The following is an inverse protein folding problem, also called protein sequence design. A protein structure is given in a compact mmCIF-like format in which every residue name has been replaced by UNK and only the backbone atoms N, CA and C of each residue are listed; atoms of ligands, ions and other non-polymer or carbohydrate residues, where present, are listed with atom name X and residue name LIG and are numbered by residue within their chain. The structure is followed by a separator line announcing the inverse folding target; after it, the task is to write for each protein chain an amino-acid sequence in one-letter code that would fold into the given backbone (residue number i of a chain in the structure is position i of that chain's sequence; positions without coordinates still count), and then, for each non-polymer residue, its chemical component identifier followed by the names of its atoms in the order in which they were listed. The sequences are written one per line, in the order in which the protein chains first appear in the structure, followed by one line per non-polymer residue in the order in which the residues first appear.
data_IF_630343575317
#
_entry.id   IF_630343575317
#
_cell.length_a   1.000
_cell.length_b   1.000
_cell.length_c   1.000
_cell.angle_alpha   90.00
_cell.angle_beta   90.00
_cell.angle_gamma   90.00
#
_symmetry.space_group_name_H-M   'P 1'
#
loop_
_entity.id
_entity.type
_entity.pdbx_description
1 polymer ?
#
# COMPACT_ATOMS: atom_id res chain seq x y z
N UNK A 1 20.48 27.90 -4.99
CA UNK A 1 19.86 27.13 -6.07
C UNK A 1 19.96 27.58 -7.27
N UNK A 2 20.21 26.03 -7.82
CA UNK A 2 20.33 26.94 -9.52
C UNK A 2 19.61 26.75 -10.56
N UNK A 3 19.59 27.86 -11.52
CA UNK A 3 18.93 27.86 -12.77
C UNK A 3 18.06 26.80 -13.06
N UNK A 4 18.81 25.47 -13.53
CA UNK A 4 18.36 24.49 -13.97
C UNK A 4 17.54 23.45 -12.97
N UNK A 5 17.19 23.82 -11.67
CA UNK A 5 16.46 23.03 -10.71
C UNK A 5 15.29 23.55 -10.78
N UNK A 6 15.00 25.61 -11.30
CA UNK A 6 13.83 25.84 -11.52
C UNK A 6 13.05 25.75 -12.97
N UNK A 7 13.71 25.32 -13.91
CA UNK A 7 13.74 24.96 -15.34
C UNK A 7 13.23 23.79 -15.57
N UNK A 8 13.59 22.77 -14.93
CA UNK A 8 13.43 20.84 -15.31
C UNK A 8 12.58 20.13 -13.44
N UNK A 9 12.74 20.72 -12.91
CA UNK A 9 11.80 20.42 -11.21
C UNK A 9 13.29 19.58 -10.86
N UNK A 10 13.38 19.18 -9.75
CA UNK A 10 14.55 18.59 -8.56
C UNK A 10 14.13 17.26 -9.70
N UNK A 11 15.22 16.67 -10.04
CA UNK A 11 15.24 14.83 -10.64
C UNK A 11 14.96 14.59 -9.15
N UNK A 12 14.08 13.64 -9.14
CA UNK A 12 13.66 12.26 -8.73
C UNK A 12 14.41 11.33 -8.52
N UNK A 13 14.84 10.63 -7.11
CA UNK A 13 15.87 9.76 -7.68
C UNK A 13 15.59 8.80 -5.94
N UNK A 14 15.82 7.69 -6.40
CA UNK A 14 15.37 6.73 -5.16
C UNK A 14 16.47 6.34 -4.74
N UNK A 15 15.87 6.72 -3.13
CA UNK A 15 16.60 6.90 -1.85
C UNK A 15 17.06 5.14 -1.71
N UNK A 16 18.21 4.96 -0.42
CA UNK A 16 18.87 3.93 -0.28
C UNK A 16 17.31 2.98 0.62
N UNK A 17 16.43 3.43 0.46
CA UNK A 17 15.26 2.93 1.52
C UNK A 17 14.71 2.23 0.59
N UNK A 18 13.88 3.07 -0.30
CA UNK A 18 13.40 2.85 -1.20
C UNK A 18 13.58 1.38 -1.99
N UNK A 19 14.84 1.65 -2.68
CA UNK A 19 15.54 0.64 -2.94
C UNK A 19 15.53 -0.64 -2.97
N UNK A 20 15.85 -0.86 -1.28
CA UNK A 20 15.92 -1.96 -0.34
C UNK A 20 14.26 -2.53 -0.36
N UNK A 21 13.74 -1.66 0.28
CA UNK A 21 12.10 -1.96 0.10
C UNK A 21 12.09 -2.94 -1.16
N UNK A 22 11.97 -1.78 -2.51
CA UNK A 22 11.91 -2.78 -3.75
C UNK A 22 12.48 -4.24 -3.83
N UNK A 23 13.48 -3.92 -3.53
CA UNK A 23 14.15 -4.93 -4.35
C UNK A 23 13.70 -6.45 -3.12
N UNK A 24 13.60 -5.73 -2.06
CA UNK A 24 12.77 -7.01 -0.59
C UNK A 24 11.77 -7.77 -1.14
N UNK A 25 11.21 -6.97 -1.72
CA UNK A 25 9.27 -6.77 -2.34
C UNK A 25 9.42 -7.51 -3.65
N UNK A 26 10.65 -7.37 -4.60
CA UNK A 26 10.43 -7.98 -5.50
C UNK A 26 11.69 -9.77 -5.58
N UNK A 27 11.94 -9.57 -4.53
CA UNK A 27 12.32 -11.29 -4.37
C UNK A 27 12.14 -12.14 -3.09
N UNK A 28 10.89 -11.38 -2.93
CA UNK A 28 10.08 -11.72 -1.35
C UNK A 28 9.53 -13.24 -1.93
N UNK A 29 9.37 -14.37 -1.24
CA UNK A 29 8.46 -15.40 -1.51
C UNK A 29 7.34 -15.35 -1.29
N UNK A 30 6.71 -14.41 -1.63
CA UNK A 30 4.71 -14.21 -1.76
C UNK A 30 4.47 -15.17 -1.18
N UNK A 31 3.30 -15.53 -0.50
CA UNK A 31 2.28 -16.35 0.33
C UNK A 31 2.57 -17.72 0.70
N UNK A 32 3.85 -17.81 1.22
CA UNK A 32 4.34 -18.97 1.74
C UNK A 32 3.99 -18.88 3.09
N UNK A 33 3.64 -18.35 4.12
CA UNK A 33 3.07 -18.10 4.72
C UNK A 33 1.46 -18.01 5.41
N UNK A 34 0.69 -17.82 4.09
CA UNK A 34 -1.00 -17.34 3.94
C UNK A 34 -1.11 -18.64 5.08
N UNK A 35 -2.38 -18.28 6.24
CA UNK A 35 -2.40 -19.05 6.83
C UNK A 35 -1.96 -19.62 8.08
N UNK A 36 -0.54 -18.80 8.15
CA UNK A 36 -0.08 -19.04 9.57
C UNK A 36 0.33 -17.86 10.26
N UNK A 37 0.53 -18.25 11.52
CA UNK A 37 0.79 -17.20 12.72
C UNK A 37 2.26 -16.51 12.15
N UNK A 38 2.91 -15.63 12.35
CA UNK A 38 3.55 -14.90 12.17
C UNK A 38 3.85 -13.28 13.34
N UNK A 39 5.36 -13.30 13.97
CA UNK A 39 5.32 -12.05 14.89
C UNK A 39 5.44 -11.52 13.76
N UNK A 40 4.32 -10.29 13.28
CA UNK A 40 4.92 -8.98 12.56
C UNK A 40 5.20 -7.53 13.42
N UNK A 41 6.24 -7.32 12.74
CA UNK A 41 6.35 -5.80 13.30
C UNK A 41 5.48 -4.78 12.19
N UNK A 42 4.30 -4.76 12.86
CA UNK A 42 3.58 -3.67 12.34
C UNK A 42 3.16 -2.96 13.70
N UNK A 43 2.86 -1.50 12.86
CA UNK A 43 2.16 -0.65 13.77
C UNK A 43 0.79 -1.00 14.41
N UNK A 44 -0.34 -1.29 13.11
CA UNK A 44 -1.63 -2.21 13.92
C UNK A 44 -1.67 -3.64 13.93
N UNK A 45 -2.71 -3.97 14.79
CA UNK A 45 -2.66 -5.08 15.08
C UNK A 45 -3.35 -5.80 14.02
N UNK A 46 -2.83 -7.28 14.47
CA UNK A 46 -2.92 -8.05 12.89
C UNK A 46 -4.16 -9.34 13.26
N UNK A 47 -5.00 -9.65 12.31
CA UNK A 47 -5.98 -10.87 12.74
C UNK A 47 -5.69 -11.56 11.64
N UNK A 48 -5.84 -12.81 11.52
CA UNK A 48 -5.22 -13.98 10.62
C UNK A 48 -6.80 -14.67 10.05
N UNK A 49 -7.33 -14.79 9.00
CA UNK A 49 -8.54 -15.49 8.18
C UNK A 49 -7.96 -16.84 8.08
N UNK A 50 -8.35 -17.64 9.30
CA UNK A 50 -7.57 -19.06 8.93
C UNK A 50 -7.91 -19.99 7.86
N UNK A 51 -8.88 -19.70 6.93
CA UNK A 51 -9.34 -20.34 5.77
C UNK A 51 -9.62 -20.33 4.49
N UNK A 52 -9.14 -20.83 3.58
CA UNK A 52 -9.56 -20.44 1.92
C UNK A 52 -11.12 -19.86 1.50
N UNK A 53 -12.00 -20.27 2.54
CA UNK A 53 -13.31 -20.27 2.11
C UNK A 53 -13.56 -18.65 2.84
N UNK A 54 -12.83 -18.28 4.23
CA UNK A 54 -13.28 -17.47 4.26
C UNK A 54 -12.63 -15.77 3.77
N UNK A 55 -11.41 -16.59 3.05
CA UNK A 55 -10.77 -15.22 2.52
C UNK A 55 -10.88 -14.93 1.17
N UNK A 56 -11.65 -16.09 0.24
CA UNK A 56 -12.39 -16.31 -0.46
C UNK A 56 -13.73 -15.34 -0.70
N UNK A 57 -14.62 -15.29 0.44
CA UNK A 57 -15.58 -14.27 0.65
C UNK A 57 -15.18 -13.24 0.81
N UNK A 58 -14.41 -12.57 1.85
CA UNK A 58 -13.50 -11.70 2.00
C UNK A 58 -13.41 -11.13 0.80
N UNK A 59 -12.43 -11.26 -0.06
CA UNK A 59 -12.14 -10.84 -1.48
C UNK A 59 -13.34 -10.62 -2.52
N UNK A 60 -14.15 -11.47 -1.91
CA UNK A 60 -15.63 -11.12 -3.08
C UNK A 60 -16.04 -9.75 -2.57
N UNK A 61 -15.95 -9.27 -1.54
CA UNK A 61 -16.61 -8.34 -1.20
C UNK A 61 -16.71 -6.72 -1.82
N UNK A 62 -17.94 -6.70 -2.93
CA UNK A 62 -17.12 -5.26 -3.44
C UNK A 62 -17.92 -3.85 -2.70
N UNK A 63 -17.97 -3.78 -1.49
CA UNK A 63 -18.27 -2.75 -0.58
C UNK A 63 -18.23 -3.42 1.31
N UNK A 64 -18.05 -2.23 1.75
CA UNK A 64 -17.49 -2.49 2.75
C UNK A 64 -19.18 -3.54 3.55
N UNK A 65 -18.88 -4.47 4.45
CA UNK A 65 -19.66 -4.90 5.17
C UNK A 65 -19.67 -4.59 6.68
N UNK A 66 -20.61 -4.87 7.55
CA UNK A 66 -20.73 -3.93 9.07
C UNK A 66 -19.57 -4.87 9.88
N UNK A 67 -18.76 -4.18 9.96
CA UNK A 67 -17.23 -4.18 10.67
C UNK A 67 -16.19 -4.79 9.99
N UNK A 68 -16.42 -4.89 8.56
CA UNK A 68 -15.14 -4.71 7.61
C UNK A 68 -14.86 -4.26 6.35
N UNK A 69 -13.67 -3.31 6.47
CA UNK A 69 -13.78 -2.97 5.14
C UNK A 69 -13.04 -3.74 3.91
N UNK A 70 -13.13 -3.71 2.85
CA UNK A 70 -12.68 -4.57 1.72
C UNK A 70 -11.53 -3.94 1.75
N UNK A 71 -10.97 -5.47 0.97
CA UNK A 71 -9.52 -5.04 0.48
C UNK A 71 -8.81 -3.29 -0.84
N UNK A 72 -9.95 -3.60 -1.76
CA UNK A 72 -10.55 -2.12 -2.16
C UNK A 72 -10.33 -1.41 -1.90
N UNK A 73 -11.71 -0.72 -0.92
CA UNK A 73 -11.88 0.62 -0.14
C UNK A 73 -10.73 0.69 0.87
N UNK A 74 -9.87 -0.65 1.41
CA UNK A 74 -8.80 -0.03 2.19
C UNK A 74 -7.54 0.16 1.55
N UNK A 75 -7.59 -0.02 0.32
CA UNK A 75 -6.43 0.50 -0.53
C UNK A 75 -6.56 1.95 -1.15
N UNK A 76 -8.05 2.04 -1.75
CA UNK A 76 -8.32 3.37 -1.68
C UNK A 76 -7.96 4.40 -0.54
N UNK A 77 -8.22 3.91 0.42
CA UNK A 77 -8.06 5.00 1.72
C UNK A 77 -6.86 5.42 1.96
N UNK A 78 -6.13 4.74 2.21
CA UNK A 78 -4.93 4.72 2.32
C UNK A 78 -4.08 5.39 1.31
N UNK A 79 -4.25 4.97 0.20
CA UNK A 79 -3.85 5.72 -1.15
C UNK A 79 -4.19 7.55 -1.12
N UNK A 80 -5.70 7.67 -0.89
CA UNK A 80 -6.44 9.09 -0.81
C UNK A 80 -5.93 9.62 0.68
N UNK A 81 -5.74 9.44 1.61
CA UNK A 81 -5.12 9.92 2.50
C UNK A 81 -3.91 10.49 2.42
N UNK A 82 -3.11 9.50 1.96
CA UNK A 82 -1.62 9.91 1.50
C UNK A 82 -1.86 11.80 0.68
N UNK A 83 -2.89 11.12 -0.68
CA UNK A 83 -2.38 12.07 -2.00
C UNK A 83 -3.22 13.26 -1.16
N UNK A 84 -4.53 13.51 -0.53
CA UNK A 84 -5.10 14.41 0.26
C UNK A 84 -4.32 15.31 1.01
N UNK A 85 -3.12 14.97 1.66
CA UNK A 85 -2.35 15.38 2.82
C UNK A 85 -1.82 16.53 2.09
N UNK A 86 -0.98 15.70 1.24
CA UNK A 86 0.10 16.70 -0.34
C UNK A 86 -0.60 18.04 -0.76
N UNK A 87 -1.96 17.40 -1.29
CA UNK A 87 -2.99 18.39 -1.67
C UNK A 87 -3.30 19.47 -0.56
N UNK A 88 -3.73 19.33 0.99
CA UNK A 88 -3.73 20.33 1.58
C UNK A 88 -2.82 20.85 2.17
N UNK A 89 -1.79 20.40 2.44
CA UNK A 89 -0.52 20.73 3.21
C UNK A 89 0.86 21.03 2.37
N UNK A 90 0.68 20.58 1.16
CA UNK A 90 2.32 20.69 0.56
C UNK A 90 1.44 21.26 -1.24
N UNK A 91 0.49 21.43 -1.16
CA UNK A 91 -0.16 21.83 -2.93
C UNK A 91 0.62 21.65 -3.57
N UNK A 92 1.73 23.23 -3.94
CA UNK A 92 2.46 24.02 -4.41
C UNK A 92 3.59 23.20 -4.84
N UNK A 93 4.33 22.57 -3.77
CA UNK A 93 5.33 21.72 -4.33
C UNK A 93 5.34 20.20 -4.47
N UNK A 94 4.54 19.66 -4.20
CA UNK A 94 4.29 18.22 -4.18
C UNK A 94 3.39 17.51 -5.25
N UNK A 95 2.21 18.36 -5.65
CA UNK A 95 1.43 17.70 -6.52
C UNK A 95 2.31 17.26 -7.82
N UNK A 96 2.80 18.02 -8.67
CA UNK A 96 3.65 17.47 -9.77
C UNK A 96 4.73 16.29 -9.26
N UNK A 97 5.43 16.28 -7.75
CA UNK A 97 6.11 15.31 -7.28
C UNK A 97 5.58 13.80 -7.36
N UNK A 98 4.59 13.80 -6.82
CA UNK A 98 3.07 12.72 -6.54
C UNK A 98 3.31 11.78 -8.25
N UNK A 99 3.07 12.90 -8.76
CA UNK A 99 2.87 12.10 -10.29
C UNK A 99 4.35 11.46 -10.81
N UNK A 100 5.35 12.51 -11.03
CA UNK A 100 6.63 12.30 -11.18
C UNK A 100 6.97 10.94 -10.58
N UNK A 101 7.22 11.20 -9.66
CA UNK A 101 7.53 9.80 -8.48
C UNK A 101 6.64 8.59 -9.12
N UNK A 102 5.63 8.51 -9.21
CA UNK A 102 4.94 7.58 -9.98
C UNK A 102 5.85 6.97 -11.26
N UNK A 103 6.21 8.03 -12.04
CA UNK A 103 6.24 7.52 -13.54
C UNK A 103 7.85 6.42 -13.35
N UNK A 104 8.38 7.40 -12.15
CA UNK A 104 10.21 6.78 -12.07
C UNK A 104 9.79 5.32 -11.00
N UNK A 105 9.15 5.16 -10.74
CA UNK A 105 8.62 3.41 -9.69
C UNK A 105 8.13 2.87 -11.25
N UNK A 106 6.67 2.96 -12.23
CA UNK A 106 6.67 2.60 -13.41
C UNK A 106 8.35 2.63 -13.93
N UNK A 107 8.93 3.36 -14.79
CA UNK A 107 10.08 2.88 -15.38
C UNK A 107 10.91 2.00 -14.86
N UNK A 108 11.67 2.21 -13.82
CA UNK A 108 12.23 1.84 -13.09
C UNK A 108 12.08 0.22 -12.83
N UNK A 109 10.72 -0.15 -12.24
CA UNK A 109 10.34 -1.47 -11.87
C UNK A 109 9.73 -2.01 -12.48
N UNK A 110 8.35 -1.76 -13.39
CA UNK A 110 7.11 -2.12 -13.94
C UNK A 110 7.46 -2.37 -15.49
N UNK A 111 7.68 -1.38 -16.05
CA UNK A 111 8.15 -1.04 -17.42
C UNK A 111 9.57 -1.91 -18.20
N UNK A 112 10.38 -1.62 -17.07
CA UNK A 112 11.88 -2.65 -17.50
C UNK A 112 11.39 -4.06 -17.04
N UNK A 113 10.31 -4.35 -16.55
CA UNK A 113 9.77 -6.01 -16.57
C UNK A 113 10.75 -6.86 -15.07
N UNK A 114 10.97 -5.87 -14.28
CA UNK A 114 12.14 -6.39 -13.09
C UNK A 114 10.82 -7.02 -11.80
N UNK A 115 9.67 -6.36 -11.54
CA UNK A 115 8.69 -7.05 -10.96
C UNK A 115 7.17 -7.14 -11.73
N UNK A 116 7.37 -8.98 -11.86
CA UNK A 116 6.04 -9.95 -12.19
C UNK A 116 5.10 -9.92 -11.63
N UNK A 117 4.17 -8.69 -11.63
CA UNK A 117 2.92 -8.98 -11.15
C UNK A 117 1.70 -9.83 -11.01
N UNK A 118 1.99 -10.38 -12.22
CA UNK A 118 0.72 -11.26 -13.30
C UNK A 118 0.80 -12.28 -12.48
N UNK A 119 2.55 -12.80 -12.41
CA UNK A 119 2.84 -14.44 -12.24
C UNK A 119 2.53 -14.48 -10.59
N UNK A 120 2.89 -13.61 -9.91
CA UNK A 120 2.15 -13.21 -8.34
C UNK A 120 1.20 -13.54 -8.16
N UNK A 121 -0.01 -12.86 -9.31
CA UNK A 121 -1.10 -12.61 -9.38
C UNK A 121 -1.95 -14.05 -9.25
N UNK A 122 -1.07 -15.01 -10.30
CA UNK A 122 -1.55 -16.18 -11.02
C UNK A 122 -1.23 -17.28 -9.83
N UNK A 123 -0.37 -17.20 -9.25
CA UNK A 123 -0.06 -17.96 -8.23
C UNK A 123 -1.14 -17.49 -7.16
N UNK A 124 -1.29 -16.57 -6.77
CA UNK A 124 -2.33 -16.63 -5.92
C UNK A 124 -3.91 -16.73 -5.90
N UNK A 125 -4.46 -16.42 -7.07
CA UNK A 125 -5.50 -17.12 -7.82
C UNK A 125 -5.46 -19.01 -8.03
N UNK A 126 -4.23 -19.07 -7.93
CA UNK A 126 -4.33 -20.94 -8.44
C UNK A 126 -4.28 -21.36 -6.49
N UNK A 127 -3.70 -20.84 -5.87
CA UNK A 127 -3.48 -21.16 -4.52
C UNK A 127 -5.00 -20.79 -3.86
N UNK A 128 -5.62 -19.84 -4.16
CA UNK A 128 -6.85 -19.59 -3.51
C UNK A 128 -8.10 -20.96 -4.52
N UNK A 129 -8.08 -20.80 -5.37
CA UNK A 129 -8.61 -21.42 -6.24
C UNK A 129 -9.89 -20.97 -7.33
N UNK A 130 -9.58 -19.39 -7.16
CA UNK A 130 -10.87 -18.56 -7.69
C UNK A 130 -9.67 -16.77 -8.69
N UNK A 131 -10.66 -16.41 -8.75
CA UNK A 131 -10.29 -15.04 -9.49
C UNK A 131 -10.54 -13.90 -8.58
N UNK A 132 -9.37 -13.06 -8.00
CA UNK A 132 -8.74 -12.23 -7.01
C UNK A 132 -7.85 -10.70 -7.68
N UNK A 133 -8.40 -10.18 -7.24
CA UNK A 133 -7.10 -9.11 -7.67
C UNK A 133 -6.53 -8.27 -6.26
N UNK A 134 -5.45 -8.67 -5.59
CA UNK A 134 -4.71 -8.17 -4.87
C UNK A 134 -4.20 -6.94 -4.54
N UNK A 135 -4.61 -6.13 -5.67
CA UNK A 135 -3.93 -4.40 -6.35
C UNK A 135 -2.61 -5.02 -6.16
N UNK A 136 -1.59 -5.81 -6.29
CA UNK A 136 -0.08 -5.52 -5.97
C UNK A 136 0.83 -4.87 -6.74
N UNK A 137 0.37 -3.61 -7.70
CA UNK A 137 1.07 -3.02 -8.50
C UNK A 137 1.05 -1.71 -8.11
N UNK A 138 -0.36 -1.45 -7.59
CA UNK A 138 -0.99 -0.31 -6.53
C UNK A 138 -0.55 -0.23 -5.47
N UNK A 139 -0.02 -1.52 -4.43
CA UNK A 139 0.20 -1.69 -2.97
C UNK A 139 1.92 -1.44 -3.25
N UNK A 140 2.79 -2.16 -4.60
CA UNK A 140 4.11 -1.73 -4.28
C UNK A 140 4.40 -0.52 -4.85
N UNK A 141 3.71 0.67 -5.77
CA UNK A 141 4.05 1.90 -5.77
C UNK A 141 3.47 2.53 -4.33
N UNK A 142 2.43 2.20 -3.82
CA UNK A 142 2.30 3.56 -2.62
C UNK A 142 3.27 2.86 -1.60
N UNK A 143 3.61 1.83 -1.13
CA UNK A 143 4.69 1.58 -0.42
C UNK A 143 5.86 2.50 -0.50
N UNK A 144 6.09 2.64 -1.81
CA UNK A 144 7.60 3.29 -2.04
C UNK A 144 7.44 4.82 -2.31
N UNK A 145 5.91 5.58 -2.45
CA UNK A 145 5.61 6.71 -2.32
C UNK A 145 5.33 7.15 -0.72
N UNK A 146 5.26 6.54 0.10
CA UNK A 146 5.04 6.38 0.98
C UNK A 146 6.62 6.66 2.32
N UNK A 147 7.35 5.85 1.76
CA UNK A 147 8.40 5.65 2.12
C UNK A 147 9.34 7.07 1.33
N UNK A 148 9.20 7.88 0.29
CA UNK A 148 10.19 8.58 -0.16
C UNK A 148 9.10 10.04 0.69
N UNK A 149 7.74 10.00 1.10
CA UNK A 149 7.44 11.64 0.89
C UNK A 149 7.87 11.13 2.57
N UNK A 150 7.80 10.40 3.52
CA UNK A 150 7.70 10.17 4.85
C UNK A 150 9.02 10.98 5.33
N UNK A 151 10.06 10.63 4.54
CA UNK A 151 11.48 10.82 4.82
C UNK A 151 12.13 12.14 4.35
N UNK A 152 11.35 13.48 4.24
CA UNK A 152 11.05 14.57 4.72
C UNK A 152 9.67 15.36 4.77
N UNK A 153 8.52 14.59 4.98
CA UNK A 153 7.58 15.62 4.90
C UNK A 153 7.25 15.17 6.36
N UNK A 154 6.97 15.98 7.52
CA UNK A 154 6.71 15.65 9.24
C UNK A 154 5.20 15.15 8.97
N UNK A 155 5.11 14.01 9.61
CA UNK A 155 3.37 13.79 10.10
C UNK A 155 2.46 13.35 8.47
N UNK A 156 3.28 12.85 7.54
CA UNK A 156 2.87 12.37 6.60
C UNK A 156 2.53 11.04 6.36
N UNK A 157 0.62 11.00 5.77
CA UNK A 157 0.44 9.63 6.84
C UNK A 157 0.40 8.08 5.74
N UNK A 158 0.87 7.54 6.39
CA UNK A 158 1.36 6.07 5.75
C UNK A 158 0.59 4.95 6.46
N UNK A 159 0.51 4.41 5.63
CA UNK A 159 0.21 2.76 5.60
C UNK A 159 0.23 1.51 5.47
N UNK A 160 0.58 1.68 4.12
CA UNK A 160 0.99 0.40 3.86
C UNK A 160 2.58 0.05 3.81
N UNK A 161 3.36 1.07 3.82
CA UNK A 161 5.00 0.85 4.35
C UNK A 161 4.91 0.25 6.60
N UNK A 162 3.53 0.79 6.96
CA UNK A 162 3.46 0.41 8.41
C UNK A 162 2.99 -1.45 8.70
N UNK A 163 2.61 -1.30 7.68
CA UNK A 163 1.62 -2.99 7.41
C UNK A 163 2.89 -4.25 6.46
N UNK A 164 4.28 -3.37 5.85
CA UNK A 164 5.20 -3.82 4.86
C UNK A 164 5.31 -5.14 4.96
N UNK A 165 5.60 -5.38 6.72
CA UNK A 165 6.19 -6.60 7.25
C UNK A 165 5.23 -7.89 6.88
N UNK A 166 4.04 -7.37 6.72
CA UNK A 166 2.80 -8.95 5.98
C UNK A 166 3.19 -9.22 5.34
N UNK A 167 3.70 -8.38 4.21
CA UNK A 167 4.12 -9.38 2.71
C UNK A 167 5.42 -9.61 2.66
N UNK A 168 6.35 -8.77 3.58
CA UNK A 168 7.39 -9.33 3.41
C UNK A 168 7.65 -10.84 4.41
N UNK A 169 6.50 -11.06 4.99
CA UNK A 169 6.61 -12.51 5.57
C UNK A 169 5.86 -13.16 4.72
N UNK A 170 5.33 -13.35 3.92
CA UNK A 170 4.60 -13.88 2.84
C UNK A 170 3.32 -14.34 3.23
N UNK A 171 2.44 -13.45 4.03
CA UNK A 171 1.29 -12.99 4.03
C UNK A 171 0.55 -12.48 3.14
N UNK A 172 -0.74 -12.02 2.97
CA UNK A 172 -1.63 -10.60 2.22
C UNK A 172 -2.59 -10.16 2.78
N UNK A 173 -2.66 -8.86 3.05
CA UNK A 173 -4.05 -8.36 3.55
C UNK A 173 -4.80 -8.86 2.51
N UNK A 174 -5.81 -8.94 2.56
CA UNK A 174 -7.52 -9.39 2.44
C UNK A 174 -8.50 -8.35 3.10
N UNK A 175 -8.23 -7.28 3.65
CA UNK A 175 -8.98 -6.37 4.62
C UNK A 175 -8.81 -6.13 5.64
N UNK A 176 -9.51 -4.86 6.27
CA UNK A 176 -9.46 -4.44 7.79
C UNK A 176 -10.61 -4.60 8.45
N UNK A 177 -10.38 -5.52 9.57
CA UNK A 177 -11.77 -5.48 10.56
C UNK A 177 -11.90 -3.83 11.35
N UNK A 178 -13.02 -2.90 11.33
CA UNK A 178 -13.26 -1.82 12.03
C UNK A 178 -14.22 -1.46 10.94
N UNK A 179 -13.53 0.32 11.12
CA UNK A 179 -14.25 1.22 10.40
C UNK A 179 -13.16 2.17 9.81
N UNK A 180 -12.94 2.91 8.88
CA UNK A 180 -12.56 4.34 8.68
C UNK A 180 -13.25 5.03 8.17
N UNK A 181 -13.14 6.59 8.66
CA UNK A 181 -14.03 7.29 8.10
C UNK A 181 -14.34 7.75 6.67
N UNK A 182 -15.52 7.40 5.95
CA UNK A 182 -16.22 7.36 4.69
C UNK A 182 -15.20 7.94 4.08
N UNK A 183 -14.44 7.90 2.78
CA UNK A 183 -14.08 8.67 1.61
C UNK A 183 -15.15 9.67 1.01
N UNK A 184 -16.55 9.64 1.18
CA UNK A 184 -17.46 10.29 0.86
C UNK A 184 -17.54 11.85 1.70
N UNK A 185 -17.23 12.04 2.84
CA UNK A 185 -17.19 13.17 3.46
C UNK A 185 -16.02 14.18 3.18
N UNK A 186 -16.52 15.38 2.91
CA UNK A 186 -15.66 16.79 2.64
C UNK A 186 -14.60 16.74 3.73
N UNK A 187 -13.25 16.48 3.89
CA UNK A 187 -12.24 16.69 4.91
C UNK A 187 -11.52 17.86 4.36
N UNK A 188 -11.66 18.23 5.82
CA UNK A 188 -10.91 19.67 6.00
C UNK A 188 -9.61 19.37 6.64
N UNK A 189 -9.56 18.59 7.34
CA UNK A 189 -8.04 17.80 8.17
C UNK A 189 -8.53 16.28 7.74
N UNK A 190 -6.93 16.20 7.44
CA UNK A 190 -6.83 14.48 7.18
C UNK A 190 -5.95 13.85 8.85
N UNK A 191 -6.10 12.72 8.62
CA UNK A 191 -5.16 11.99 9.77
C UNK A 191 -4.58 10.78 9.53
N UNK A 192 -3.65 10.27 9.79
CA UNK A 192 -3.37 8.76 9.90
C UNK A 192 -4.15 7.82 10.14
N UNK A 193 -4.53 6.78 9.97
CA UNK A 193 -5.57 5.71 10.14
C UNK A 193 -5.14 5.39 11.95
N UNK A 194 -5.97 5.54 12.54
CA UNK A 194 -5.93 5.32 13.54
C UNK A 194 -5.49 3.80 14.01
N UNK A 195 -4.38 2.96 15.10
CA UNK A 195 -4.49 2.07 15.36
C UNK A 195 -5.48 1.31 16.53
N UNK A 196 -6.43 2.20 16.48
CA UNK A 196 -7.48 2.13 17.40
C UNK A 196 -8.55 2.10 16.50
N UNK A 197 -8.77 2.18 15.06
CA UNK A 197 -9.71 2.17 14.18
C UNK A 197 -9.87 0.79 13.85
N UNK A 198 -8.76 -0.43 14.54
CA UNK A 198 -9.23 -1.37 13.47
C UNK A 198 -8.10 -2.33 13.98
N UNK A 199 -8.37 -3.73 12.76
CA UNK A 199 -7.02 -4.59 12.81
C UNK A 199 -6.74 -5.03 11.15
N UNK A 200 -5.53 -5.15 11.06
CA UNK A 200 -5.58 -5.56 9.36
C UNK A 200 -5.57 -7.18 9.42
N UNK A 201 -6.69 -7.51 8.82
CA UNK A 201 -6.69 -8.51 8.46
C UNK A 201 -5.94 -9.15 6.95
N UNK A 202 -5.79 -10.29 7.53
CA UNK A 202 -4.48 -10.99 6.64
C UNK A 202 -4.85 -12.35 6.88
N UNK A 203 -4.47 -12.80 5.07
CA UNK A 203 -4.38 -14.76 5.08
C UNK A 203 -2.58 -15.19 5.36
#
# INVERSE_FOLDING_TARGET
MGFFDSLFGKKIVFTPEMKIMAESLIENDWFRNCGQQSDYDTKFNVEIAHGISEVEKKLAYKRDVKGFVTLDNLLIEAGRRSQLFLSLHHKNEMQYTWNRLTDVIIKEYISNQKFDFDKIQNNFNTLLGTQTDLYLRGVFINILKEIYFNSFIEGYPTFLSEVVDVYLKGNVIVGWIGKFGSHEVQVNEISAISVNDGVVNIW
#
